data_IF_386951331531
#
_entry.id   IF_386951331531
#
_cell.length_a   1.000
_cell.length_b   1.000
_cell.length_c   1.000
_cell.angle_alpha   90.00
_cell.angle_beta   90.00
_cell.angle_gamma   90.00
#
_symmetry.space_group_name_H-M   'P 1'
#
loop_
_entity.id
_entity.type
_entity.pdbx_description
1 polymer ?
#
# COMPACT_ATOMS: atom_id res chain seq x y z
N UNK A 1 -72.62 -12.12 33.75
CA UNK A 1 -73.48 -12.79 34.49
C UNK A 1 -71.75 -14.40 33.78
N UNK A 2 -70.65 -13.80 34.78
CA UNK A 2 -70.32 -14.41 35.29
C UNK A 2 -69.51 -16.47 34.64
N UNK A 3 -68.03 -16.20 34.81
CA UNK A 3 -67.25 -17.23 35.14
C UNK A 3 -67.01 -18.60 34.26
N UNK A 4 -65.83 -19.00 33.55
CA UNK A 4 -64.62 -19.45 34.15
C UNK A 4 -64.56 -20.72 34.82
N UNK A 5 -63.39 -21.75 34.35
CA UNK A 5 -62.97 -22.91 35.43
C UNK A 5 -63.74 -24.00 35.72
N UNK A 6 -62.74 -25.16 34.85
CA UNK A 6 -62.97 -26.61 35.29
C UNK A 6 -62.47 -27.29 34.62
N UNK A 7 -61.32 -28.16 34.81
CA UNK A 7 -60.67 -29.31 34.95
C UNK A 7 -61.42 -30.60 35.92
N UNK A 8 -61.26 -31.90 35.49
CA UNK A 8 -60.48 -32.36 36.24
C UNK A 8 -60.11 -33.76 36.06
N UNK A 9 -58.81 -34.12 36.40
CA UNK A 9 -58.08 -35.38 36.87
C UNK A 9 -58.22 -36.48 36.45
N UNK A 10 -57.12 -37.50 36.51
CA UNK A 10 -56.46 -37.85 37.90
C UNK A 10 -55.25 -38.84 37.14
N UNK A 11 -54.53 -39.17 37.84
CA UNK A 11 -53.60 -40.45 38.78
C UNK A 11 -52.84 -41.18 37.90
N UNK A 12 -51.68 -41.90 38.04
CA UNK A 12 -51.02 -42.66 39.28
C UNK A 12 -50.07 -42.84 38.63
N UNK A 13 -48.66 -42.72 39.78
CA UNK A 13 -47.39 -43.70 39.82
C UNK A 13 -46.36 -43.22 38.96
N UNK A 14 -45.19 -43.09 38.98
CA UNK A 14 -44.31 -43.25 40.34
C UNK A 14 -43.06 -44.01 39.92
N UNK A 15 -41.77 -43.11 39.94
CA UNK A 15 -40.75 -43.82 40.44
C UNK A 15 -39.48 -42.78 40.41
N UNK A 16 -38.89 -42.51 41.32
CA UNK A 16 -37.44 -41.02 41.35
C UNK A 16 -36.31 -41.72 40.23
N UNK A 17 -35.47 -41.26 39.97
CA UNK A 17 -34.26 -40.53 40.65
C UNK A 17 -33.32 -40.31 39.53
N UNK A 18 -32.45 -38.60 40.14
CA UNK A 18 -31.52 -38.08 39.42
C UNK A 18 -30.98 -37.56 38.29
N UNK A 19 -31.65 -36.33 37.60
CA UNK A 19 -30.71 -35.09 37.11
C UNK A 19 -29.30 -35.80 36.25
N UNK A 20 -29.11 -35.73 35.18
CA UNK A 20 -27.98 -34.69 34.37
C UNK A 20 -28.65 -33.91 33.34
N UNK A 21 -27.52 -33.08 33.29
CA UNK A 21 -27.31 -31.74 32.35
C UNK A 21 -27.49 -31.76 30.86
N UNK A 22 -28.65 -31.38 30.32
CA UNK A 22 -28.50 -30.91 29.01
C UNK A 22 -27.25 -30.69 28.56
N UNK A 23 -26.59 -31.17 27.64
CA UNK A 23 -25.52 -31.23 26.71
C UNK A 23 -26.10 -30.74 25.47
N UNK A 24 -26.74 -30.08 24.75
CA UNK A 24 -27.23 -30.21 23.19
C UNK A 24 -25.77 -30.75 22.48
N UNK A 25 -26.04 -31.60 21.55
CA UNK A 25 -25.55 -32.32 20.51
C UNK A 25 -25.61 -31.06 19.10
N UNK A 26 -24.86 -30.21 18.37
CA UNK A 26 -24.89 -30.17 17.28
C UNK A 26 -24.00 -31.18 16.45
N UNK A 27 -24.45 -31.80 15.23
CA UNK A 27 -23.27 -32.67 14.46
C UNK A 27 -22.73 -31.86 13.57
N UNK A 28 -21.16 -32.27 13.40
CA UNK A 28 -19.99 -31.49 12.34
C UNK A 28 -20.87 -31.92 11.02
N UNK A 29 -20.50 -30.64 10.50
CA UNK A 29 -20.21 -30.13 9.04
C UNK A 29 -18.77 -29.19 9.22
N UNK A 30 -18.36 -29.95 7.70
CA UNK A 30 -17.13 -29.68 7.84
C UNK A 30 -16.78 -28.68 6.36
N UNK A 31 -16.01 -27.86 6.59
CA UNK A 31 -15.56 -26.92 6.19
C UNK A 31 -14.18 -25.47 6.69
N UNK A 32 -13.13 -26.16 6.82
CA UNK A 32 -11.75 -25.74 7.14
C UNK A 32 -11.43 -24.46 6.70
N UNK A 33 -11.41 -23.29 6.62
CA UNK A 33 -11.25 -22.31 6.64
C UNK A 33 -9.97 -21.68 7.40
N UNK A 34 -8.55 -22.26 6.96
CA UNK A 34 -7.66 -22.03 7.48
C UNK A 34 -7.09 -20.35 7.85
N UNK A 35 -7.32 -20.29 9.09
CA UNK A 35 -7.11 -18.40 9.41
C UNK A 35 -6.02 -18.37 9.80
N UNK A 36 -5.67 -17.86 8.33
CA UNK A 36 -3.77 -17.54 8.82
C UNK A 36 -3.94 -16.40 9.64
N UNK A 37 -3.36 -16.54 11.07
CA UNK A 37 -3.53 -15.50 11.74
C UNK A 37 -1.76 -15.59 11.61
N UNK A 38 -1.49 -14.91 11.28
CA UNK A 38 0.28 -14.48 10.69
C UNK A 38 0.99 -14.20 12.65
N UNK A 39 1.53 -14.48 13.06
CA UNK A 39 2.05 -14.76 14.18
C UNK A 39 3.28 -13.18 14.54
N UNK A 40 2.40 -12.31 14.80
CA UNK A 40 2.90 -11.09 15.51
C UNK A 40 4.23 -11.43 16.51
N UNK A 41 5.10 -11.54 15.76
CA UNK A 41 6.66 -11.15 16.46
C UNK A 41 6.48 -10.21 17.35
N UNK A 42 6.56 -10.85 18.83
CA UNK A 42 6.88 -10.00 19.63
C UNK A 42 8.09 -10.74 20.58
N UNK A 43 9.62 -10.23 20.33
CA UNK A 43 10.92 -10.33 20.48
C UNK A 43 11.29 -9.65 21.66
N UNK A 44 11.55 -9.14 22.77
CA UNK A 44 11.98 -8.10 23.37
C UNK A 44 13.53 -7.90 23.30
N UNK A 45 14.11 -9.02 23.01
CA UNK A 45 15.32 -9.36 22.72
C UNK A 45 15.89 -10.15 22.23
N UNK A 46 16.81 -9.59 21.44
CA UNK A 46 17.37 -10.73 20.09
C UNK A 46 18.84 -11.08 20.81
N UNK A 47 19.48 -12.20 20.55
CA UNK A 47 21.08 -12.20 20.55
C UNK A 47 21.85 -12.38 19.13
N UNK A 48 22.36 -11.37 18.88
CA UNK A 48 23.25 -11.22 17.90
C UNK A 48 24.63 -11.86 17.81
N UNK A 49 25.29 -12.66 16.65
CA UNK A 49 26.55 -13.13 16.93
C UNK A 49 27.31 -13.26 15.44
N UNK A 50 28.43 -12.33 15.75
CA UNK A 50 29.23 -11.39 14.34
C UNK A 50 30.56 -11.77 14.36
N UNK A 51 31.09 -12.72 13.63
CA UNK A 51 32.77 -13.03 13.35
C UNK A 51 33.13 -13.85 15.24
N UNK A 52 32.26 -14.26 15.77
CA UNK A 52 31.83 -15.22 16.71
C UNK A 52 31.75 -14.34 18.65
N UNK A 53 31.56 -12.73 18.14
CA UNK A 53 31.31 -11.85 19.08
C UNK A 53 30.05 -12.23 19.08
N UNK A 54 29.63 -11.49 20.60
CA UNK A 54 27.84 -12.09 20.52
C UNK A 54 27.55 -11.04 21.99
N UNK A 55 26.21 -10.12 21.46
CA UNK A 55 25.58 -9.39 21.52
C UNK A 55 24.19 -9.27 22.00
N UNK A 56 23.73 -8.71 22.89
CA UNK A 56 22.47 -8.63 23.20
C UNK A 56 21.90 -7.32 22.28
N UNK A 57 20.83 -7.36 21.81
CA UNK A 57 19.61 -6.10 21.08
C UNK A 57 18.46 -6.39 21.17
N UNK A 58 18.19 -5.44 21.96
CA UNK A 58 16.84 -5.03 22.11
C UNK A 58 16.16 -4.46 20.30
N UNK A 59 14.79 -5.27 20.51
CA UNK A 59 14.60 -5.32 19.19
C UNK A 59 13.46 -3.95 19.15
N UNK A 60 13.54 -3.56 18.10
CA UNK A 60 12.30 -2.51 17.85
C UNK A 60 11.53 -2.92 16.17
N UNK A 61 10.56 -3.34 16.41
CA UNK A 61 9.88 -4.62 15.39
C UNK A 61 8.57 -3.66 15.09
N UNK A 62 7.91 -2.35 15.37
CA UNK A 62 7.24 -1.83 15.37
C UNK A 62 7.87 0.02 14.92
N UNK A 63 6.70 0.57 14.21
CA UNK A 63 6.63 1.65 13.51
C UNK A 63 7.39 2.83 14.92
N UNK A 64 6.15 2.76 16.15
CA UNK A 64 6.86 3.35 17.76
C UNK A 64 8.40 2.92 18.02
N UNK A 65 8.52 1.87 17.59
CA UNK A 65 10.17 1.46 18.58
C UNK A 65 10.88 2.04 17.49
N UNK A 66 10.92 1.67 16.10
CA UNK A 66 11.72 2.14 14.78
C UNK A 66 11.50 3.80 15.16
N UNK A 67 10.69 4.29 15.28
CA UNK A 67 11.10 5.95 14.93
C UNK A 67 11.87 6.47 16.12
N UNK A 68 11.76 5.85 17.73
CA UNK A 68 12.72 6.15 18.43
C UNK A 68 13.96 5.47 18.69
N UNK A 69 14.32 4.29 18.31
CA UNK A 69 14.98 4.07 18.09
C UNK A 69 15.89 4.18 19.57
N UNK A 70 17.31 4.34 19.51
CA UNK A 70 18.67 5.05 20.18
C UNK A 70 18.23 6.23 21.16
N UNK A 71 17.07 7.24 20.78
CA UNK A 71 16.66 8.42 20.71
C UNK A 71 16.79 8.64 22.10
N UNK A 72 17.28 9.84 22.67
CA UNK A 72 17.36 10.06 23.80
C UNK A 72 17.69 9.14 25.42
N UNK A 73 18.30 7.88 24.72
CA UNK A 73 19.16 6.99 25.37
C UNK A 73 20.53 7.65 25.90
N UNK A 74 21.01 7.40 27.62
CA UNK A 74 22.34 8.54 27.59
C UNK A 74 23.61 7.38 27.28
N UNK A 75 23.65 5.95 26.74
CA UNK A 75 24.81 5.04 26.67
C UNK A 75 23.80 3.64 26.27
N UNK A 76 25.04 3.26 25.62
CA UNK A 76 24.58 1.58 25.16
C UNK A 76 25.78 1.16 25.82
N UNK A 77 25.54 -0.47 25.93
CA UNK A 77 26.90 -0.73 26.90
C UNK A 77 27.38 -1.78 25.49
N UNK A 78 28.52 -1.98 26.20
CA UNK A 78 29.80 -2.25 24.72
C UNK A 78 29.22 -3.97 23.84
N UNK A 79 28.34 -4.72 24.89
CA UNK A 79 28.05 -5.68 24.06
C UNK A 79 26.35 -5.92 23.90
N UNK A 80 25.90 -4.68 23.92
CA UNK A 80 24.49 -4.43 23.75
C UNK A 80 24.54 -3.32 22.05
N UNK A 81 23.04 -3.87 21.55
CA UNK A 81 22.67 -3.24 20.39
C UNK A 81 21.31 -2.37 20.37
N UNK A 82 20.37 -2.09 19.14
CA UNK A 82 19.07 -1.74 19.18
C UNK A 82 19.29 -2.81 17.38
N UNK A 83 18.19 -3.38 17.63
CA UNK A 83 18.14 -4.45 16.54
C UNK A 83 16.59 -4.33 15.84
N UNK A 84 16.71 -3.65 14.44
CA UNK A 84 15.21 -2.77 13.98
C UNK A 84 15.33 -4.36 12.74
N UNK A 85 13.97 -4.48 12.93
CA UNK A 85 13.31 -5.17 11.51
C UNK A 85 12.59 -4.84 10.72
N UNK A 86 12.67 -5.06 9.78
CA UNK A 86 11.90 -4.65 8.47
C UNK A 86 11.21 -6.00 8.04
N UNK A 87 9.83 -5.91 7.81
CA UNK A 87 9.25 -6.57 6.66
C UNK A 87 9.48 -6.99 5.51
N UNK A 88 10.39 -5.72 4.51
CA UNK A 88 10.87 -6.12 2.92
C UNK A 88 12.34 -5.37 3.84
N UNK A 89 13.22 -6.00 2.42
CA UNK A 89 14.40 -5.35 2.18
C UNK A 89 14.74 -3.60 1.71
N UNK A 90 15.36 -2.92 2.08
CA UNK A 90 15.15 -1.56 1.56
C UNK A 90 16.13 -0.91 1.83
N UNK A 91 16.97 0.41 1.67
CA UNK A 91 17.84 1.47 2.19
C UNK A 91 17.72 2.23 2.86
N UNK A 92 17.27 1.70 4.25
CA UNK A 92 16.40 2.25 5.56
C UNK A 92 17.82 2.95 6.15
N UNK A 93 16.96 4.34 6.04
CA UNK A 93 17.63 5.71 6.88
C UNK A 93 17.58 5.87 8.07
N UNK A 94 19.08 5.54 8.60
CA UNK A 94 19.07 5.55 10.05
C UNK A 94 19.12 7.55 10.46
N UNK A 95 18.52 8.25 10.53
CA UNK A 95 18.48 9.43 11.53
C UNK A 95 19.39 9.74 12.80
N UNK A 96 19.67 10.67 12.80
CA UNK A 96 20.72 11.11 14.61
C UNK A 96 20.01 11.97 15.16
N UNK A 97 18.19 11.63 15.61
CA UNK A 97 17.33 12.20 15.78
C UNK A 97 17.87 12.65 17.39
N UNK A 98 18.09 13.62 18.77
CA UNK A 98 18.10 12.83 19.64
C UNK A 98 19.37 12.26 20.21
N UNK A 99 20.10 11.54 19.61
CA UNK A 99 21.16 11.12 19.24
C UNK A 99 22.14 11.98 20.87
N UNK A 100 22.62 10.87 21.74
CA UNK A 100 23.38 11.57 22.69
C UNK A 100 25.56 11.20 23.06
N UNK A 101 25.42 10.27 22.35
CA UNK A 101 26.67 9.55 21.91
C UNK A 101 27.32 8.87 20.69
N UNK A 102 28.03 8.31 20.23
CA UNK A 102 27.78 8.11 18.82
C UNK A 102 27.98 6.24 19.11
N UNK A 103 27.68 5.72 17.59
CA UNK A 103 27.35 4.63 17.16
C UNK A 103 28.03 4.13 15.96
N UNK A 104 27.97 2.60 15.94
CA UNK A 104 28.24 2.19 14.61
C UNK A 104 26.89 1.53 14.30
N UNK A 105 26.72 1.53 12.62
CA UNK A 105 25.40 1.31 12.23
C UNK A 105 25.79 0.31 11.15
N UNK A 106 24.88 -0.99 11.16
CA UNK A 106 25.31 -2.17 10.46
C UNK A 106 23.60 -2.71 9.66
N UNK A 107 24.20 -2.39 8.72
CA UNK A 107 23.07 -2.81 7.85
C UNK A 107 22.69 -4.13 7.18
N UNK A 108 22.32 -4.73 7.47
CA UNK A 108 21.76 -6.71 7.26
C UNK A 108 21.13 -7.03 6.13
N UNK A 109 21.33 -7.94 5.46
CA UNK A 109 20.72 -8.60 4.27
C UNK A 109 21.02 -10.54 4.56
N UNK A 110 20.08 -11.09 4.69
CA UNK A 110 20.47 -12.65 4.37
C UNK A 110 21.13 -12.87 5.23
N UNK A 111 21.57 -12.49 6.58
CA UNK A 111 22.56 -13.17 7.63
C UNK A 111 23.75 -12.89 6.98
N UNK A 112 23.97 -11.36 6.81
CA UNK A 112 25.31 -10.88 6.08
C UNK A 112 24.98 -9.51 6.63
N UNK A 113 26.48 -8.74 6.82
CA UNK A 113 26.45 -7.13 6.66
C UNK A 113 25.97 -6.94 5.73
N UNK A 114 25.50 -6.27 4.98
CA UNK A 114 25.01 -5.72 3.60
C UNK A 114 26.14 -4.51 3.45
N UNK A 115 26.16 -3.64 4.52
CA UNK A 115 26.46 -2.01 4.31
C UNK A 115 27.27 -1.83 6.13
N UNK A 116 27.62 -0.64 6.00
CA UNK A 116 28.26 -0.17 7.40
C UNK A 116 28.68 0.93 7.60
N UNK A 117 28.20 1.97 8.60
CA UNK A 117 28.82 3.24 8.83
C UNK A 117 29.48 3.06 10.59
N UNK A 118 30.62 3.48 10.19
CA UNK A 118 31.54 3.46 11.58
C UNK A 118 31.45 5.16 12.18
N UNK A 119 31.71 5.01 14.12
CA UNK A 119 31.89 6.48 14.53
C UNK A 119 31.09 7.19 14.53
N UNK A 120 29.78 6.95 14.12
CA UNK A 120 28.25 8.41 13.47
C UNK A 120 28.61 8.82 14.64
N UNK A 121 28.70 10.34 14.53
CA UNK A 121 28.95 11.20 15.63
C UNK A 121 27.52 12.14 15.49
N UNK A 122 26.53 12.06 16.83
CA UNK A 122 25.65 12.85 17.32
C UNK A 122 25.47 14.13 16.65
N UNK A 123 24.45 14.41 16.54
CA UNK A 123 24.40 15.97 15.22
C UNK A 123 24.55 17.42 16.74
N UNK A 124 25.24 18.68 15.76
CA UNK A 124 24.99 19.31 16.98
C UNK A 124 24.08 19.85 17.75
N UNK A 125 24.13 20.68 19.01
CA UNK A 125 23.07 20.67 19.62
C UNK A 125 22.61 21.96 19.09
N UNK A 126 21.20 21.97 19.54
CA UNK A 126 20.29 22.44 18.55
C UNK A 126 19.85 22.39 17.36
N UNK A 127 20.59 21.61 16.54
CA UNK A 127 20.17 21.54 15.27
C UNK A 127 18.62 20.77 15.08
N UNK A 128 18.19 21.43 13.95
CA UNK A 128 16.61 21.54 13.31
C UNK A 128 16.56 20.17 13.30
N UNK A 129 15.35 19.62 13.03
CA UNK A 129 14.93 17.94 12.51
C UNK A 129 15.41 17.80 10.99
N UNK A 130 14.99 18.75 10.28
CA UNK A 130 15.29 18.87 8.96
C UNK A 130 16.43 18.77 8.58
N UNK A 131 17.56 19.51 8.95
CA UNK A 131 19.13 19.63 8.94
C UNK A 131 19.68 17.86 9.49
N UNK A 132 18.84 17.69 10.28
CA UNK A 132 19.61 16.12 10.26
C UNK A 132 20.33 15.17 9.71
N UNK A 133 21.47 15.18 9.84
CA UNK A 133 22.25 13.80 9.25
C UNK A 133 21.11 12.71 9.19
N UNK A 134 21.23 11.74 7.68
CA UNK A 134 20.50 10.20 7.30
C UNK A 134 21.63 10.07 6.74
N UNK A 135 21.63 8.38 7.38
CA UNK A 135 22.62 7.44 6.93
C UNK A 135 21.94 6.20 6.48
N UNK A 136 22.36 5.94 4.63
CA UNK A 136 21.63 5.21 3.99
C UNK A 136 22.90 4.34 3.09
N UNK A 137 22.29 3.05 3.70
CA UNK A 137 23.27 2.23 2.69
C UNK A 137 23.10 2.07 1.64
N UNK A 138 24.45 1.50 0.60
CA UNK A 138 24.70 1.26 -0.71
C UNK A 138 23.91 0.28 -1.20
N UNK A 139 23.50 -0.68 -0.39
CA UNK A 139 22.76 -1.89 -0.74
C UNK A 139 21.08 -2.06 0.42
N UNK A 140 20.44 -2.82 -0.51
CA UNK A 140 19.19 -3.53 0.36
C UNK A 140 19.21 -3.87 1.44
N UNK A 141 18.94 -3.91 2.77
CA UNK A 141 18.37 -4.27 3.97
C UNK A 141 17.38 -4.48 4.66
N UNK A 142 16.76 -5.92 4.99
CA UNK A 142 16.06 -5.92 5.80
C UNK A 142 16.19 -6.00 7.33
N UNK A 143 17.25 -5.57 7.96
CA UNK A 143 17.75 -5.54 9.79
C UNK A 143 18.85 -4.40 9.80
N UNK A 144 18.61 -3.41 10.95
CA UNK A 144 19.65 -2.52 10.98
C UNK A 144 20.32 -2.92 12.36
N UNK A 145 21.57 -3.02 13.05
CA UNK A 145 22.00 -3.00 13.95
C UNK A 145 22.73 -1.63 14.12
N UNK A 146 22.44 -0.99 15.57
CA UNK A 146 22.79 -0.41 15.86
C UNK A 146 23.83 -0.80 17.47
N UNK A 147 25.39 -0.22 17.68
CA UNK A 147 25.93 -0.95 18.63
C UNK A 147 26.67 0.54 19.12
N UNK A 148 27.14 0.33 20.09
CA UNK A 148 28.62 1.43 20.48
C UNK A 148 29.60 1.83 19.42
N UNK A 149 30.22 2.95 19.56
CA UNK A 149 30.66 3.41 18.46
C UNK A 149 32.32 2.62 18.66
N UNK A 150 33.06 2.16 17.26
CA UNK A 150 34.29 1.57 17.52
C UNK A 150 33.95 -0.31 18.07
N UNK A 151 33.08 -0.10 18.22
CA UNK A 151 32.40 -1.96 18.39
C UNK A 151 32.63 -2.60 16.93
N UNK A 152 32.58 -2.43 16.11
CA UNK A 152 32.76 -2.80 14.62
C UNK A 152 34.52 -2.70 14.44
N UNK A 153 34.90 -2.22 14.57
CA UNK A 153 36.75 -1.78 14.41
C UNK A 153 37.25 -2.61 15.80
N UNK A 154 36.57 -2.63 16.77
CA UNK A 154 37.47 -3.70 17.89
C UNK A 154 37.28 -5.07 17.54
N UNK A 155 36.14 -5.46 16.92
CA UNK A 155 35.44 -7.15 16.33
C UNK A 155 36.06 -7.06 15.03
N UNK A 156 36.83 -6.57 14.21
CA UNK A 156 37.14 -6.64 12.47
C UNK A 156 35.89 -7.23 12.10
N UNK A 157 34.42 -6.07 12.15
CA UNK A 157 33.64 -6.66 11.18
C UNK A 157 33.25 -5.98 9.74
N UNK A 158 33.17 -6.53 9.11
CA UNK A 158 33.27 -6.28 7.48
C UNK A 158 31.84 -6.55 6.51
N UNK A 159 31.63 -5.58 5.77
CA UNK A 159 30.79 -5.94 5.13
C UNK A 159 31.06 -7.18 4.58
N UNK A 160 29.73 -7.97 4.67
CA UNK A 160 29.87 -9.67 4.04
C UNK A 160 30.33 -10.59 5.25
N UNK A 161 30.05 -10.09 6.32
CA UNK A 161 30.20 -11.24 7.29
C UNK A 161 28.80 -11.48 7.76
N UNK A 162 28.88 -12.96 8.20
CA UNK A 162 27.87 -13.53 8.65
C UNK A 162 27.44 -13.23 10.04
N UNK A 163 26.08 -13.13 10.23
CA UNK A 163 25.13 -12.86 11.31
C UNK A 163 24.11 -13.91 11.61
N UNK A 164 24.41 -14.10 12.51
CA UNK A 164 23.43 -15.30 13.58
C UNK A 164 22.25 -14.51 14.52
N UNK A 165 20.91 -14.87 14.12
CA UNK A 165 20.23 -14.00 15.54
C UNK A 165 19.60 -15.28 15.90
N UNK A 166 19.21 -15.09 17.10
CA UNK A 166 18.53 -15.61 18.19
C UNK A 166 17.70 -14.98 18.85
N UNK A 167 16.41 -14.69 18.71
CA UNK A 167 15.54 -13.97 18.99
C UNK A 167 14.91 -14.98 20.56
N UNK A 168 14.87 -14.22 21.92
CA UNK A 168 14.32 -14.77 23.08
C UNK A 168 13.44 -14.46 23.46
N UNK A 169 12.59 -15.19 22.99
CA UNK A 169 10.81 -15.24 23.68
C UNK A 169 10.35 -16.31 23.16
N UNK A 170 8.84 -16.92 24.19
CA UNK A 170 8.39 -18.27 23.94
C UNK A 170 8.24 -19.11 22.95
N UNK A 171 8.53 -20.22 22.96
CA UNK A 171 8.41 -21.28 22.42
C UNK A 171 6.71 -21.65 21.56
N UNK A 172 6.35 -21.54 20.94
CA UNK A 172 5.93 -23.18 19.87
C UNK A 172 6.32 -23.90 18.97
N UNK A 173 5.95 -24.88 19.27
CA UNK A 173 6.65 -26.07 18.93
C UNK A 173 7.14 -25.92 16.84
N UNK A 174 8.21 -26.34 16.55
CA UNK A 174 8.37 -26.35 15.58
C UNK A 174 8.37 -27.56 14.46
N UNK A 175 7.86 -27.72 13.64
CA UNK A 175 7.68 -28.85 13.18
C UNK A 175 7.12 -28.59 11.36
N UNK A 176 8.42 -27.53 10.47
CA UNK A 176 8.15 -27.00 9.18
C UNK A 176 9.45 -26.99 8.64
N UNK A 177 10.17 -27.52 8.09
CA UNK A 177 11.40 -27.24 7.37
C UNK A 177 11.39 -26.23 6.74
N UNK A 178 12.59 -25.32 6.30
CA UNK A 178 12.71 -24.74 5.44
C UNK A 178 11.95 -24.24 3.94
N UNK A 179 10.86 -23.23 3.97
CA UNK A 179 10.63 -23.58 2.90
C UNK A 179 11.46 -22.25 1.76
N UNK A 180 11.70 -22.87 0.72
CA UNK A 180 12.59 -21.63 0.02
C UNK A 180 12.12 -20.47 0.05
N UNK A 181 12.68 -19.39 -0.02
CA UNK A 181 12.34 -17.97 -0.15
C UNK A 181 11.74 -17.94 -1.47
N UNK A 182 10.75 -17.20 -2.08
CA UNK A 182 9.79 -17.30 -2.74
C UNK A 182 10.92 -16.31 -3.97
N UNK A 183 11.39 -16.19 -5.46
CA UNK A 183 11.64 -15.70 -6.37
C UNK A 183 12.01 -14.13 -5.66
N UNK A 184 13.07 -13.61 -5.95
CA UNK A 184 12.56 -11.81 -5.93
C UNK A 184 11.96 -11.75 -6.95
N UNK A 185 11.06 -10.39 -6.57
CA UNK A 185 9.72 -10.08 -7.14
C UNK A 185 8.66 -10.86 -7.07
N UNK A 186 8.51 -11.66 -6.74
CA UNK A 186 7.02 -12.82 -6.40
C UNK A 186 5.66 -11.90 -5.36
N UNK A 187 6.44 -11.14 -4.78
CA UNK A 187 5.63 -9.86 -3.82
C UNK A 187 4.73 -8.98 -4.80
N UNK A 188 5.39 -8.73 -6.34
CA UNK A 188 4.71 -7.28 -7.30
C UNK A 188 3.55 -8.86 -7.80
N UNK A 189 3.67 -9.64 -8.07
CA UNK A 189 2.74 -10.63 -8.81
C UNK A 189 1.26 -10.43 -8.60
N UNK A 190 -0.08 -10.11 -9.50
CA UNK A 190 -1.31 -9.88 -9.75
C UNK A 190 -1.80 -11.30 -8.41
N UNK A 191 -0.77 -12.53 -8.79
CA UNK A 191 -1.52 -13.60 -7.47
C UNK A 191 -0.96 -12.97 -6.21
N UNK A 192 0.15 -12.75 -5.99
CA UNK A 192 0.74 -12.52 -4.66
C UNK A 192 -0.04 -11.39 -3.91
N UNK A 193 -0.68 -10.24 -4.94
CA UNK A 193 -1.41 -8.93 -4.49
C UNK A 193 -2.55 -9.28 -4.24
N UNK A 194 -3.09 -10.80 -5.05
CA UNK A 194 -4.77 -10.92 -4.58
C UNK A 194 -4.90 -11.60 -3.17
N UNK A 195 -3.59 -12.37 -2.67
CA UNK A 195 -3.64 -13.33 -1.61
C UNK A 195 -3.25 -12.44 -0.29
N UNK A 196 -2.48 -11.11 -0.42
CA UNK A 196 -2.33 -9.88 0.17
C UNK A 196 -3.33 -8.72 -0.40
N UNK A 197 -4.49 -8.78 -0.37
CA UNK A 197 -4.86 -7.43 -0.25
C UNK A 197 -4.36 -6.32 0.48
N UNK A 198 -4.52 -4.81 0.04
CA UNK A 198 -4.24 -3.98 0.16
C UNK A 198 -5.16 -3.81 1.65
N UNK A 199 -4.75 -3.38 2.86
CA UNK A 199 -6.01 -3.15 3.80
C UNK A 199 -5.86 -1.39 4.36
N UNK A 200 -6.89 -0.95 4.18
CA UNK A 200 -6.87 0.43 4.70
C UNK A 200 -7.92 0.76 6.08
N UNK A 201 -7.47 2.00 6.65
CA UNK A 201 -8.77 2.19 7.85
C UNK A 201 -8.54 3.62 8.29
N UNK A 202 -9.41 4.32 9.45
CA UNK A 202 -9.04 5.39 10.20
C UNK A 202 -8.87 6.18 9.40
N UNK A 203 -10.01 6.29 8.56
CA UNK A 203 -10.27 7.40 7.39
C UNK A 203 -10.64 8.99 8.25
N UNK A 204 -9.79 10.26 8.07
CA UNK A 204 -10.24 10.85 8.74
C UNK A 204 -10.09 12.18 8.03
N UNK A 205 -10.87 13.67 7.97
CA UNK A 205 -10.92 14.60 7.50
C UNK A 205 -9.98 15.66 8.37
N UNK A 206 -9.16 15.65 7.60
CA UNK A 206 -7.79 16.60 8.81
C UNK A 206 -8.65 18.30 8.88
N UNK A 207 -8.39 18.91 7.75
CA UNK A 207 -8.80 20.22 7.36
C UNK A 207 -9.38 20.70 6.00
N UNK A 208 -9.79 21.86 6.38
CA UNK A 208 -10.61 22.56 4.98
C UNK A 208 -9.29 23.10 4.42
N UNK A 209 -9.53 22.76 3.07
CA UNK A 209 -8.06 23.69 2.00
C UNK A 209 -8.82 24.72 1.37
N UNK A 210 -10.20 24.37 0.88
CA UNK A 210 -10.75 25.91 0.13
C UNK A 210 -11.76 25.14 0.08
N UNK A 211 -12.59 26.36 -0.08
CA UNK A 211 -14.19 26.56 0.23
C UNK A 211 -14.77 27.25 -1.31
N UNK A 212 -15.30 27.02 -2.44
CA UNK A 212 -15.96 27.52 -3.52
C UNK A 212 -17.43 27.36 -3.61
N UNK A 213 -18.36 28.23 -4.12
CA UNK A 213 -19.62 28.58 -4.06
C UNK A 213 -19.97 26.53 -4.54
N UNK A 214 -19.24 25.67 -5.34
CA UNK A 214 -19.80 24.38 -5.70
C UNK A 214 -19.22 23.04 -4.59
N UNK A 215 -17.74 23.33 -4.46
CA UNK A 215 -17.41 22.53 -3.38
C UNK A 215 -16.50 22.77 -2.19
N UNK A 216 -16.50 21.89 -1.39
CA UNK A 216 -15.56 22.34 -0.21
C UNK A 216 -14.17 21.26 -0.39
N UNK A 217 -13.05 21.79 -0.69
CA UNK A 217 -11.76 21.04 -0.27
C UNK A 217 -11.54 20.56 1.13
N UNK A 218 -11.21 19.38 1.33
CA UNK A 218 -10.60 18.81 2.46
C UNK A 218 -9.01 18.07 2.41
N UNK A 219 -8.05 18.18 3.52
CA UNK A 219 -7.21 17.16 3.72
C UNK A 219 -7.63 16.40 4.06
N UNK A 220 -7.35 15.52 3.94
CA UNK A 220 -7.74 13.97 4.61
C UNK A 220 -6.65 12.98 4.82
N UNK A 221 -6.71 11.80 5.74
CA UNK A 221 -6.15 10.88 6.03
C UNK A 221 -6.37 9.45 6.50
N UNK A 222 -5.82 8.29 5.50
CA UNK A 222 -6.22 7.11 6.22
C UNK A 222 -4.66 6.29 6.42
N UNK A 223 -4.91 5.10 6.44
CA UNK A 223 -3.63 4.22 7.18
C UNK A 223 -3.61 3.12 6.01
N UNK A 224 -2.61 2.49 5.64
CA UNK A 224 -2.37 1.62 4.79
C UNK A 224 -1.82 0.34 5.79
N UNK A 225 -2.34 -0.69 6.43
CA UNK A 225 -1.45 -1.95 6.74
C UNK A 225 -0.03 -1.90 5.87
N UNK A 226 0.75 -1.73 6.78
CA UNK A 226 2.36 -2.37 6.43
C UNK A 226 3.39 -0.99 6.07
N UNK A 227 2.59 0.21 6.10
CA UNK A 227 3.09 1.86 5.21
C UNK A 227 2.79 2.71 6.59
N UNK A 228 1.50 2.81 7.24
CA UNK A 228 0.79 3.90 8.26
C UNK A 228 0.19 4.74 7.41
N UNK A 229 0.45 5.82 7.99
CA UNK A 229 -1.15 6.96 7.79
C UNK A 229 -0.33 7.33 6.26
N UNK A 230 -1.23 7.46 5.33
CA UNK A 230 -1.27 8.45 4.66
C UNK A 230 -2.03 9.53 4.42
N UNK A 231 -1.80 10.71 3.47
CA UNK A 231 -3.32 11.56 2.82
C UNK A 231 -3.54 11.69 1.92
N UNK A 232 -4.03 12.92 1.31
CA UNK A 232 -4.49 13.17 0.11
C UNK A 232 -5.59 14.14 0.24
N UNK A 233 -6.30 14.50 -1.19
CA UNK A 233 -7.34 15.96 -0.92
C UNK A 233 -8.81 15.01 -1.44
N UNK A 234 -9.71 15.61 -0.78
CA UNK A 234 -11.33 15.38 -0.84
C UNK A 234 -12.10 16.59 -1.36
N UNK A 235 -12.27 16.49 -2.72
CA UNK A 235 -13.55 17.59 -2.94
C UNK A 235 -14.73 16.87 -2.49
N UNK A 236 -16.16 18.11 -2.07
CA UNK A 236 -17.47 17.49 -1.66
C UNK A 236 -18.05 18.31 -2.08
N UNK A 237 -19.18 17.97 -2.95
CA UNK A 237 -20.12 18.92 -3.45
C UNK A 237 -20.72 19.55 -2.58
N UNK A 238 -21.57 20.86 -2.79
CA UNK A 238 -22.84 21.59 -1.66
C UNK A 238 -23.51 21.32 -1.95
N UNK A 239 -23.88 20.54 -3.35
CA UNK A 239 -25.26 20.24 -3.30
C UNK A 239 -26.18 19.46 -1.97
N UNK A 240 -27.36 19.16 -1.76
CA UNK A 240 -27.76 18.34 -0.95
C UNK A 240 -27.46 17.18 -1.14
N UNK A 241 -26.90 16.73 0.12
CA UNK A 241 -26.53 15.41 -0.14
C UNK A 241 -27.64 13.94 -0.95
N UNK A 242 -27.11 13.48 -1.62
CA UNK A 242 -27.83 12.31 -2.09
C UNK A 242 -28.84 11.35 -1.44
N UNK A 243 -29.93 10.68 -1.09
CA UNK A 243 -30.06 9.31 -0.76
C UNK A 243 -29.14 8.50 -1.14
N UNK A 244 -28.66 7.49 0.38
CA UNK A 244 -27.50 6.89 0.55
C UNK A 244 -25.74 7.74 0.24
N UNK A 245 -25.76 8.87 -0.25
CA UNK A 245 -24.55 9.87 -0.23
C UNK A 245 -24.44 9.95 -1.74
N UNK A 246 -22.93 10.65 -1.60
CA UNK A 246 -22.67 11.27 -2.98
C UNK A 246 -21.95 9.94 -3.76
N UNK A 247 -21.45 9.81 -4.63
CA UNK A 247 -20.76 8.50 -5.66
C UNK A 247 -19.57 9.36 -5.25
N UNK A 248 -18.48 8.44 -5.25
CA UNK A 248 -17.26 8.74 -5.27
C UNK A 248 -16.46 8.27 -6.30
N UNK A 249 -15.29 9.27 -6.75
CA UNK A 249 -14.28 8.74 -7.68
C UNK A 249 -13.14 9.22 -7.14
N UNK A 250 -11.98 7.94 -7.39
CA UNK A 250 -10.31 7.98 -6.55
C UNK A 250 -10.11 8.40 -7.96
N UNK A 251 -9.08 9.58 -7.76
CA UNK A 251 -8.60 10.03 -8.77
C UNK A 251 -6.90 9.80 -8.88
N UNK A 252 -6.31 8.70 -9.71
CA UNK A 252 -4.98 8.90 -9.58
C UNK A 252 -4.25 9.61 -10.58
N UNK A 253 -2.95 10.37 -9.71
CA UNK A 253 -2.79 11.21 -10.68
C UNK A 253 -0.87 10.56 -11.23
N UNK A 254 -0.53 11.12 -12.32
CA UNK A 254 0.60 10.93 -12.61
C UNK A 254 1.85 11.23 -11.74
N UNK A 255 3.07 10.86 -12.44
CA UNK A 255 4.32 10.86 -11.98
C UNK A 255 4.75 12.48 -11.70
N UNK A 256 5.05 12.83 -10.29
CA UNK A 256 5.26 14.27 -10.09
C UNK A 256 6.40 14.10 -9.00
N UNK A 257 7.33 14.60 -9.33
CA UNK A 257 8.68 14.85 -8.36
C UNK A 257 8.13 15.29 -7.16
N UNK A 258 8.88 14.45 -5.80
CA UNK A 258 8.40 14.36 -4.51
C UNK A 258 8.70 16.39 -4.51
N UNK A 259 9.70 16.61 -4.80
CA UNK A 259 10.45 18.11 -3.91
C UNK A 259 9.77 19.06 -4.97
N UNK A 260 8.43 18.86 -5.84
CA UNK A 260 7.76 19.48 -6.05
C UNK A 260 6.57 19.35 -5.83
N UNK A 261 5.94 18.70 -5.18
CA UNK A 261 4.52 17.92 -4.70
C UNK A 261 3.61 18.40 -3.35
N UNK A 262 2.83 18.95 -3.74
CA UNK A 262 1.91 19.17 -2.52
C UNK A 262 0.32 18.43 -2.95
N UNK A 263 0.17 18.51 -1.52
CA UNK A 263 -1.65 17.85 -1.71
C UNK A 263 -2.18 18.02 -2.45
N UNK A 264 -3.08 17.56 -3.12
CA UNK A 264 -3.68 17.25 -4.56
C UNK A 264 -3.00 17.85 -5.51
N UNK A 265 -2.15 17.99 -5.79
CA UNK A 265 -1.65 18.76 -7.15
C UNK A 265 -1.42 16.90 -8.18
N UNK A 266 -1.52 17.11 -9.38
CA UNK A 266 -1.84 16.38 -10.47
C UNK A 266 -3.24 16.27 -11.10
N UNK A 267 -4.71 16.65 -10.45
CA UNK A 267 -5.54 15.73 -10.47
C UNK A 267 -6.38 17.44 -10.62
N UNK A 268 -6.48 18.33 -10.30
CA UNK A 268 -6.49 19.63 -9.52
C UNK A 268 -7.80 19.47 -10.40
N UNK A 269 -7.69 19.70 -11.82
CA UNK A 269 -8.90 20.18 -12.97
C UNK A 269 -9.76 18.84 -12.67
N UNK A 270 -9.55 17.88 -12.73
CA UNK A 270 -10.08 16.75 -12.67
C UNK A 270 -10.80 16.74 -12.04
N UNK A 271 -10.79 16.71 -10.45
CA UNK A 271 -11.59 17.13 -8.82
C UNK A 271 -12.31 18.25 -9.39
N UNK A 272 -11.80 18.99 -9.83
CA UNK A 272 -12.88 20.07 -9.25
C UNK A 272 -13.95 20.20 -10.81
N UNK A 273 -13.68 19.12 -11.46
CA UNK A 273 -15.06 19.04 -12.60
C UNK A 273 -15.77 18.26 -12.08
N UNK A 274 -15.56 16.71 -11.97
CA UNK A 274 -16.38 15.61 -11.34
C UNK A 274 -17.11 16.38 -10.18
N UNK A 275 -16.02 16.70 -8.96
CA UNK A 275 -17.25 17.55 -8.22
C UNK A 275 -17.81 18.42 -8.38
N UNK A 276 -18.22 19.14 -9.31
CA UNK A 276 -19.06 19.97 -9.60
C UNK A 276 -20.40 19.63 -9.97
N UNK A 277 -20.14 18.32 -10.63
CA UNK A 277 -20.98 17.33 -11.00
C UNK A 277 -21.57 16.20 -10.18
N UNK A 278 -21.45 16.37 -8.93
CA UNK A 278 -21.87 15.35 -8.02
C UNK A 278 -21.53 14.48 -7.59
N UNK A 279 -19.81 14.42 -7.63
CA UNK A 279 -19.11 13.31 -6.89
C UNK A 279 -18.45 13.83 -5.89
N UNK A 280 -17.75 13.22 -4.98
CA UNK A 280 -17.14 13.37 -3.70
C UNK A 280 -15.65 12.64 -4.93
N UNK A 281 -14.58 13.74 -4.93
CA UNK A 281 -13.72 12.97 -5.39
C UNK A 281 -12.55 13.22 -4.51
N UNK A 282 -11.91 11.77 -4.50
CA UNK A 282 -10.15 11.97 -3.63
C UNK A 282 -9.17 11.71 -4.57
N UNK A 283 -8.47 12.27 -4.91
CA UNK A 283 -6.74 11.81 -4.86
C UNK A 283 -5.97 11.54 -3.44
N UNK A 284 -5.26 10.30 -3.48
CA UNK A 284 -4.79 9.52 -2.90
C UNK A 284 -2.79 10.37 -2.95
N UNK A 285 -2.81 11.02 -2.20
CA UNK A 285 -0.75 11.69 -2.21
C UNK A 285 0.10 10.44 -2.31
N UNK A 286 -0.20 8.69 -2.14
CA UNK A 286 0.73 7.86 -2.49
C UNK A 286 1.91 7.73 -1.35
N UNK A 287 2.59 6.69 -1.25
CA UNK A 287 3.60 6.72 -0.18
C UNK A 287 4.77 7.43 -1.05
N UNK A 288 5.57 7.90 0.09
CA UNK A 288 6.64 9.01 -0.41
C UNK A 288 6.81 10.03 -0.90
N UNK A 289 5.13 10.76 -0.94
CA UNK A 289 4.80 12.01 -1.13
C UNK A 289 4.33 13.14 -0.11
N UNK A 290 4.20 13.90 -0.19
CA UNK A 290 3.93 15.25 0.77
C UNK A 290 4.45 14.40 2.11
N UNK A 291 3.42 14.66 3.61
CA UNK A 291 4.41 13.91 4.55
C UNK A 291 4.34 12.71 5.14
N UNK A 292 4.56 12.01 4.04
CA UNK A 292 4.06 10.09 3.87
C UNK A 292 5.89 10.09 3.85
N UNK A 293 6.72 9.21 4.57
CA UNK A 293 7.83 8.41 4.49
C UNK A 293 8.33 7.66 5.35
N UNK A 294 9.18 6.89 4.48
CA UNK A 294 10.20 7.13 3.51
C UNK A 294 9.71 7.32 1.99
N UNK A 295 10.11 7.61 1.28
CA UNK A 295 10.58 7.44 -0.10
C UNK A 295 10.75 6.85 -1.42
N UNK A 296 10.33 5.87 -1.33
CA UNK A 296 10.59 4.81 -2.07
C UNK A 296 10.61 5.29 -3.92
N UNK A 297 11.81 4.60 -4.92
CA UNK A 297 11.80 5.02 -5.71
C UNK A 297 11.00 3.93 -6.75
N UNK A 298 9.55 5.10 -6.97
CA UNK A 298 8.73 4.48 -7.24
C UNK A 298 8.55 3.22 -8.51
N UNK A 299 9.55 3.39 -9.24
CA UNK A 299 9.69 2.24 -10.72
C UNK A 299 10.71 0.71 -9.99
N UNK A 300 10.64 1.12 -9.33
CA UNK A 300 11.77 -0.49 -8.64
C UNK A 300 10.96 -1.51 -8.05
N UNK A 301 9.20 -1.12 -7.38
CA UNK A 301 8.84 -1.74 -7.38
C UNK A 301 7.21 -1.99 -8.56
N UNK A 302 7.43 -1.38 -9.83
CA UNK A 302 6.57 -1.39 -10.46
C UNK A 302 5.54 -1.03 -10.52
N UNK A 303 5.02 0.46 -9.62
CA UNK A 303 4.18 1.50 -9.32
C UNK A 303 2.94 0.45 -8.19
N UNK A 304 3.47 -0.60 -7.47
CA UNK A 304 2.38 -1.10 -6.67
C UNK A 304 2.00 -1.32 -5.88
N UNK A 305 3.56 -0.35 -4.88
CA UNK A 305 2.97 0.49 -3.30
C UNK A 305 1.99 1.23 -3.71
N UNK A 306 2.04 2.58 -4.87
CA UNK A 306 0.73 3.13 -5.35
C UNK A 306 -0.73 2.27 -5.50
N UNK A 307 -0.21 1.51 -6.08
CA UNK A 307 -1.93 0.60 -6.17
C UNK A 307 -2.23 0.42 -5.00
N UNK A 308 -1.85 -0.82 -4.06
CA UNK A 308 -2.27 -0.89 -2.51
C UNK A 308 -2.36 0.44 -1.72
N UNK A 309 -1.55 1.92 -2.11
CA UNK A 309 -2.16 2.94 -1.30
C UNK A 309 -3.73 3.47 -1.87
N UNK A 310 -4.28 3.27 -2.74
CA UNK A 310 -5.14 3.71 -3.10
C UNK A 310 -6.05 2.46 -3.55
N UNK A 311 -5.94 1.35 -3.03
CA UNK A 311 -6.78 0.44 -3.23
C UNK A 311 -7.06 0.03 -1.68
N UNK A 312 -6.14 0.37 -0.46
CA UNK A 312 -6.60 1.32 1.09
C UNK A 312 -6.98 2.04 1.38
N UNK A 313 -7.00 3.07 0.62
CA UNK A 313 -8.36 4.47 0.15
C UNK A 313 -9.55 3.73 0.30
N UNK A 314 -9.88 2.86 -0.65
CA UNK A 314 -10.94 2.45 -0.91
C UNK A 314 -11.73 1.22 0.20
N UNK A 315 -10.77 0.64 0.88
CA UNK A 315 -11.35 0.27 2.45
C UNK A 315 -11.13 0.93 3.04
N UNK A 316 -10.18 1.80 3.92
CA UNK A 316 -10.89 2.75 4.77
C UNK A 316 -12.08 3.31 4.23
N UNK A 317 -12.53 4.38 3.10
CA UNK A 317 -14.11 4.55 3.16
C UNK A 317 -14.66 3.72 3.72
N UNK A 318 -14.54 2.02 2.94
CA UNK A 318 -15.66 0.95 3.10
C UNK A 318 -15.89 1.34 4.38
N UNK A 319 -15.00 0.92 5.10
CA UNK A 319 -14.77 1.09 6.76
C UNK A 319 -15.40 2.26 7.58
N UNK A 320 -15.33 3.08 7.10
CA UNK A 320 -15.92 4.79 7.12
C UNK A 320 -17.65 4.73 7.50
N UNK A 321 -18.13 4.90 8.11
CA UNK A 321 -19.91 5.21 8.57
C UNK A 321 -19.79 6.80 8.48
N UNK A 322 -19.73 6.94 7.15
CA UNK A 322 -19.99 8.17 6.83
C UNK A 322 -21.83 8.10 5.56
N UNK A 323 -22.17 8.39 6.10
CA UNK A 323 -24.13 9.01 5.36
C UNK A 323 -23.29 10.46 4.07
N UNK A 324 -22.04 10.58 4.06
CA UNK A 324 -21.70 11.31 2.78
C UNK A 324 -20.76 10.66 1.50
N UNK A 325 -21.05 9.72 2.05
CA UNK A 325 -20.09 9.12 0.48
C UNK A 325 -21.14 7.46 0.27
N UNK A 326 -21.09 7.37 -0.68
CA UNK A 326 -22.02 5.96 -1.03
C UNK A 326 -20.27 5.17 -1.89
N UNK A 327 -20.10 3.98 -0.95
CA UNK A 327 -19.18 3.56 -1.01
C UNK A 327 -19.26 2.54 -1.78
N UNK A 328 -20.69 1.47 -2.37
CA UNK A 328 -20.81 1.07 -3.08
C UNK A 328 -20.74 1.82 -4.38
N UNK A 329 -21.05 2.97 -4.89
CA UNK A 329 -21.00 3.28 -5.81
C UNK A 329 -19.47 4.65 -6.39
N UNK A 330 -18.31 2.95 -6.42
CA UNK A 330 -17.07 3.70 -6.40
C UNK A 330 -16.77 3.61 -8.32
N UNK A 331 -15.85 4.81 -9.12
CA UNK A 331 -15.37 5.05 -9.62
C UNK A 331 -13.99 5.37 -9.60
N UNK A 332 -12.91 4.71 -10.72
CA UNK A 332 -11.59 5.39 -10.91
C UNK A 332 -11.41 5.63 -11.79
N UNK A 333 -10.31 6.94 -11.37
CA UNK A 333 -9.42 7.91 -12.54
C UNK A 333 -8.10 7.88 -12.12
N UNK A 334 -7.66 7.85 -13.73
CA UNK A 334 -5.58 7.31 -13.39
C UNK A 334 -5.47 8.59 -15.17
N UNK A 335 -4.48 8.89 -14.26
CA UNK A 335 -3.43 9.63 -16.04
C UNK A 335 -2.41 9.41 -15.71
N UNK A 336 -1.80 8.81 -16.87
CA UNK A 336 -0.37 8.20 -16.90
C UNK A 336 0.25 7.67 -16.29
N UNK A 337 1.24 7.44 -15.43
CA UNK A 337 1.51 6.29 -13.92
C UNK A 337 0.04 6.10 -13.52
N UNK A 338 -0.59 6.94 -12.83
CA UNK A 338 -1.92 6.54 -12.53
C UNK A 338 -3.20 6.15 -13.33
N UNK A 339 -2.69 6.14 -14.60
CA UNK A 339 -3.70 5.33 -15.90
C UNK A 339 -3.16 3.93 -15.17
N UNK A 340 -1.77 3.56 -15.24
CA UNK A 340 -1.42 2.00 -14.82
C UNK A 340 -1.65 1.62 -13.75
N UNK A 341 -1.45 2.39 -12.69
CA UNK A 341 -2.16 2.06 -11.02
C UNK A 341 -3.91 1.82 -11.46
N UNK A 342 -4.81 2.26 -12.33
CA UNK A 342 -6.16 2.12 -12.10
C UNK A 342 -5.73 1.01 -13.17
N UNK A 343 -5.55 0.56 -14.21
CA UNK A 343 -5.38 -0.43 -14.72
C UNK A 343 -4.91 -1.53 -14.16
N UNK A 344 -3.82 -1.78 -13.09
CA UNK A 344 -3.83 -2.51 -11.81
C UNK A 344 -4.63 -3.07 -10.91
N UNK A 345 -5.44 -2.00 -10.02
CA UNK A 345 -6.89 -2.09 -9.71
C UNK A 345 -7.75 -2.96 -9.88
N UNK A 346 -8.03 -2.37 -11.68
CA UNK A 346 -9.19 -2.80 -12.35
C UNK A 346 -8.63 -4.47 -12.31
N UNK A 347 -7.58 -5.24 -11.94
CA UNK A 347 -7.60 -6.38 -12.08
C UNK A 347 -7.73 -7.17 -10.50
N UNK A 348 -7.38 -6.17 -9.81
CA UNK A 348 -7.32 -6.54 -8.13
C UNK A 348 -8.61 -6.41 -7.38
N UNK A 349 -9.48 -5.39 -7.73
CA UNK A 349 -10.69 -5.25 -6.93
C UNK A 349 -11.92 -5.16 -7.76
N UNK A 350 -12.89 -5.55 -7.21
CA UNK A 350 -14.66 -5.63 -7.71
C UNK A 350 -15.45 -4.67 -7.04
N UNK A 351 -14.70 -3.94 -6.33
CA UNK A 351 -15.26 -2.67 -5.05
C UNK A 351 -15.26 -1.36 -6.41
N UNK A 352 -14.47 -1.07 -7.51
CA UNK A 352 -14.63 0.05 -8.56
C UNK A 352 -15.60 -0.64 -9.96
N UNK A 353 -16.88 0.07 -9.98
CA UNK A 353 -18.12 -0.34 -10.83
C UNK A 353 -17.37 0.38 -12.37
N UNK A 354 -16.03 0.94 -12.35
CA UNK A 354 -16.13 1.89 -13.95
C UNK A 354 -14.60 2.51 -13.84
N UNK A 355 -13.89 1.93 -14.98
CA UNK A 355 -12.35 3.09 -15.04
C UNK A 355 -12.51 4.15 -16.19
N UNK A 356 -11.38 4.90 -15.98
CA UNK A 356 -11.63 5.50 -16.89
C UNK A 356 -9.80 6.24 -16.96
N UNK A 357 -9.07 6.16 -18.13
CA UNK A 357 -7.96 6.12 -17.92
C UNK A 357 -7.51 7.05 -19.17
N UNK A 358 -6.34 7.75 -18.69
CA UNK A 358 -6.06 9.03 -19.54
C UNK A 358 -4.54 8.75 -20.19
N UNK A 359 -4.08 8.48 -21.03
CA UNK A 359 -2.65 8.29 -21.72
C UNK A 359 -2.15 7.57 -20.64
N UNK A 360 -2.92 6.63 -20.20
CA UNK A 360 -2.10 5.36 -19.46
C UNK A 360 -0.75 4.91 -19.47
N UNK A 361 0.50 4.84 -18.79
CA UNK A 361 1.42 3.96 -19.02
C UNK A 361 0.96 2.52 -19.27
N UNK A 362 2.03 2.04 -19.61
CA UNK A 362 1.96 0.14 -20.45
C UNK A 362 0.98 -0.38 -18.87
N UNK A 363 0.12 -1.11 -19.26
CA UNK A 363 -0.40 -2.50 -18.86
C UNK A 363 0.49 -3.24 -18.85
N UNK A 364 1.88 -3.15 -19.87
CA UNK A 364 2.77 -4.74 -19.30
C UNK A 364 4.20 -3.91 -19.11
N UNK A 365 4.26 -4.43 -17.90
CA UNK A 365 5.20 -4.52 -16.82
C UNK A 365 6.83 -4.00 -17.58
N UNK A 366 6.76 -4.73 -18.72
CA UNK A 366 8.66 -4.30 -19.45
C UNK A 366 7.89 -3.51 -20.19
N UNK A 367 7.39 -3.09 -21.00
CA UNK A 367 7.03 -1.99 -21.75
C UNK A 367 7.28 -0.61 -20.69
N UNK A 368 6.77 -0.44 -19.66
CA UNK A 368 7.40 0.73 -18.86
C UNK A 368 9.08 0.81 -18.57
N UNK A 369 9.97 0.36 -19.28
CA UNK A 369 11.46 0.52 -19.45
C UNK A 369 12.08 1.57 -19.99
N UNK A 370 10.99 1.42 -21.05
CA UNK A 370 11.42 2.92 -21.79
C UNK A 370 11.23 4.68 -21.38
N UNK A 371 11.32 4.58 -19.66
CA UNK A 371 11.28 5.53 -18.87
C UNK A 371 12.51 5.76 -18.37
N UNK A 372 13.35 4.77 -18.01
CA UNK A 372 14.06 4.38 -17.42
C UNK A 372 15.69 4.12 -17.80
N UNK A 373 16.60 4.12 -17.21
CA UNK A 373 18.31 4.36 -17.45
C UNK A 373 18.33 3.29 -17.77
N UNK A 374 19.86 3.32 -18.34
CA UNK A 374 20.42 1.72 -18.79
C UNK A 374 20.66 0.92 -17.53
N UNK A 375 21.08 2.05 -16.61
CA UNK A 375 21.61 1.13 -15.42
C UNK A 375 20.15 0.93 -14.32
N UNK A 376 19.55 1.48 -14.24
CA UNK A 376 18.16 0.59 -14.24
C UNK A 376 17.40 -0.38 -14.68
N UNK A 377 17.82 -0.27 -15.76
CA UNK A 377 17.09 -1.76 -16.74
C UNK A 377 18.23 -2.68 -16.56
N UNK A 378 19.72 -2.35 -16.64
CA UNK A 378 20.30 -3.58 -15.67
C UNK A 378 20.15 -4.33 -14.64
N UNK A 379 19.72 -3.28 -13.64
CA UNK A 379 19.35 -3.36 -12.05
C UNK A 379 18.02 -4.45 -11.75
N UNK A 380 16.84 -3.74 -12.66
CA UNK A 380 16.07 -4.99 -12.75
C UNK A 380 16.60 -6.46 -13.77
N UNK A 381 16.97 -6.38 -14.26
CA UNK A 381 17.36 -7.41 -15.15
C UNK A 381 18.51 -8.26 -14.18
N UNK A 382 19.16 -7.82 -13.49
CA UNK A 382 19.90 -9.01 -12.16
C UNK A 382 19.05 -8.77 -11.16
N UNK A 383 18.20 -8.33 -10.61
CA UNK A 383 17.02 -8.37 -9.88
C UNK A 383 16.02 -9.53 -10.11
N UNK A 384 15.54 -9.24 -10.84
CA UNK A 384 14.21 -9.68 -11.38
C UNK A 384 14.30 -10.54 -12.98
N UNK A 385 15.52 -10.65 -13.25
CA UNK A 385 15.81 -12.14 -14.44
C UNK A 385 15.78 -11.01 -15.67
N UNK A 386 16.08 -11.52 -16.73
CA UNK A 386 16.62 -10.67 -18.31
C UNK A 386 15.02 -10.81 -18.76
N UNK A 387 14.94 -9.31 -19.72
CA UNK A 387 13.47 -9.20 -20.66
C UNK A 387 13.13 -10.53 -21.15
N UNK A 388 12.06 -10.65 -21.22
CA UNK A 388 10.93 -12.22 -21.09
C UNK A 388 10.80 -12.85 -19.85
N UNK A 389 11.49 -12.60 -18.94
CA UNK A 389 11.52 -13.62 -17.61
C UNK A 389 9.96 -13.72 -17.14
N UNK A 390 9.20 -14.66 -16.59
CA UNK A 390 8.10 -15.08 -16.43
C UNK A 390 7.22 -14.08 -15.26
N UNK A 391 8.62 -13.71 -14.49
CA UNK A 391 8.05 -12.63 -13.34
C UNK A 391 7.43 -11.22 -14.18
N UNK A 392 7.79 -10.80 -15.25
CA UNK A 392 7.41 -9.48 -15.54
C UNK A 392 5.91 -9.57 -16.76
N UNK A 393 5.49 -10.63 -16.94
CA UNK A 393 4.54 -11.54 -17.47
C UNK A 393 3.83 -11.29 -16.18
N UNK A 394 4.06 -12.03 -14.90
CA UNK A 394 2.96 -12.22 -13.50
C UNK A 394 2.80 -10.54 -13.23
N UNK A 395 3.62 -9.93 -12.92
CA UNK A 395 3.54 -8.39 -12.67
C UNK A 395 2.46 -7.78 -13.32
N UNK A 396 2.44 -7.75 -14.52
CA UNK A 396 1.69 -7.29 -15.47
C UNK A 396 0.45 -7.28 -15.82
N UNK A 397 -0.51 -6.40 -15.60
CA UNK A 397 -2.09 -6.38 -15.15
C UNK A 397 -2.85 -6.64 -16.76
N UNK A 398 -2.06 -6.67 -17.87
CA UNK A 398 -2.72 -6.72 -19.10
C UNK A 398 -2.76 -8.62 -19.30
N UNK A 399 -2.20 -9.33 -18.32
CA UNK A 399 -2.31 -10.48 -18.52
C UNK A 399 -3.31 -11.47 -17.40
N UNK A 400 -3.90 -10.50 -16.92
CA UNK A 400 -5.26 -10.72 -16.12
C UNK A 400 -6.55 -10.03 -17.06
N UNK A 401 -6.41 -9.19 -17.72
CA UNK A 401 -7.65 -8.15 -18.29
C UNK A 401 -8.98 -9.26 -18.18
N UNK A 402 -8.31 -10.54 -18.84
CA UNK A 402 -10.18 -11.95 -18.95
C UNK A 402 -10.30 -11.82 -17.21
N UNK A 403 -10.05 -10.64 -16.39
CA UNK A 403 -10.90 -10.85 -14.83
C UNK A 403 -11.80 -9.54 -14.43
N UNK A 404 -11.57 -8.71 -15.08
CA UNK A 404 -11.97 -7.32 -15.27
C UNK A 404 -13.57 -7.54 -15.34
N UNK A 405 -14.02 -7.09 -14.55
CA UNK A 405 -15.57 -7.39 -14.69
C UNK A 405 -16.18 -5.99 -14.48
N UNK A 406 -15.78 -4.33 -14.63
CA UNK A 406 -16.02 -3.28 -14.65
C UNK A 406 -15.52 -2.98 -16.32
N UNK A 407 -16.39 -1.68 -16.68
CA UNK A 407 -16.40 -1.38 -18.22
C UNK A 407 -14.97 -0.24 -18.22
N UNK A 408 -13.83 -0.37 -19.15
CA UNK A 408 -12.93 0.72 -19.04
C UNK A 408 -13.03 1.76 -20.39
N UNK A 409 -12.79 3.09 -19.99
CA UNK A 409 -13.00 3.93 -21.01
C UNK A 409 -11.58 4.27 -21.02
N UNK A 410 -10.40 3.93 -22.72
CA UNK A 410 -9.58 4.72 -22.40
C UNK A 410 -9.43 6.39 -23.34
N UNK A 411 -8.43 7.38 -23.07
CA UNK A 411 -8.50 8.38 -23.64
C UNK A 411 -6.80 8.53 -23.87
N UNK A 412 -6.47 8.84 -25.18
CA UNK A 412 -5.38 9.44 -25.90
C UNK A 412 -4.93 10.17 -26.89
N UNK A 413 -4.33 10.97 -26.73
CA UNK A 413 -3.72 12.37 -27.18
C UNK A 413 -2.72 11.42 -29.00
N UNK A 414 -3.23 12.07 -29.85
CA UNK A 414 -2.44 11.58 -31.25
C UNK A 414 -1.08 12.25 -30.79
N UNK A 415 -0.82 13.11 -30.59
CA UNK A 415 0.26 13.51 -30.76
C UNK A 415 1.16 13.86 -29.40
N UNK A 416 0.73 12.54 -28.15
CA UNK A 416 1.49 12.51 -27.23
C UNK A 416 3.03 12.07 -27.75
N UNK A 417 3.74 12.21 -26.90
CA UNK A 417 5.64 12.20 -27.06
C UNK A 417 5.91 11.89 -25.41
N UNK A 418 5.39 11.99 -24.62
CA UNK A 418 5.27 11.38 -23.48
C UNK A 418 5.58 9.73 -22.94
N UNK A 419 4.28 9.10 -23.32
CA UNK A 419 3.72 8.05 -23.64
C UNK A 419 3.27 7.84 -24.70
N UNK A 420 3.99 6.29 -25.53
CA UNK A 420 3.78 5.67 -26.42
C UNK A 420 1.95 5.30 -26.43
N UNK A 421 1.11 5.62 -27.98
CA UNK A 421 -0.19 5.52 -28.01
C UNK A 421 -0.44 4.03 -27.89
N UNK A 422 0.60 3.02 -28.53
CA UNK A 422 0.51 1.92 -28.64
C UNK A 422 0.48 1.29 -27.28
N UNK A 423 0.49 1.92 -26.14
CA UNK A 423 0.12 1.11 -24.90
C UNK A 423 -1.05 0.93 -24.67
N UNK A 424 -1.63 2.25 -24.81
CA UNK A 424 -3.57 2.49 -24.73
C UNK A 424 -4.22 1.54 -26.37
N UNK A 425 -3.56 0.99 -26.82
CA UNK A 425 -3.83 0.24 -28.27
C UNK A 425 -4.06 -0.56 -27.62
N UNK A 426 -3.01 -1.59 -27.25
CA UNK A 426 -2.37 -2.70 -26.63
C UNK A 426 -3.15 -2.95 -25.55
N UNK A 427 -3.60 -2.44 -24.58
CA UNK A 427 -4.45 -2.49 -23.60
C UNK A 427 -6.35 -3.02 -23.88
N UNK A 428 -6.31 -1.56 -25.05
CA UNK A 428 -7.44 -1.36 -25.62
C UNK A 428 -7.82 -2.62 -26.59
N UNK A 429 -6.55 -3.18 -27.83
CA UNK A 429 -7.08 -4.33 -27.80
C UNK A 429 -7.41 -5.69 -27.39
N UNK A 430 -6.87 -5.99 -26.00
CA UNK A 430 -6.67 -7.04 -24.91
C UNK A 430 -8.03 -7.02 -24.28
N UNK A 431 -8.38 -5.66 -23.95
CA UNK A 431 -9.91 -5.69 -23.50
C UNK A 431 -10.90 -6.26 -24.29
N UNK A 432 -10.55 -5.78 -25.63
CA UNK A 432 -12.11 -6.17 -26.66
C UNK A 432 -12.12 -7.76 -27.34
N UNK A 433 -10.68 -8.26 -26.75
CA UNK A 433 -9.99 -9.67 -27.27
C UNK A 433 -10.85 -10.89 -26.02
N UNK A 434 -10.45 -10.12 -25.10
CA UNK A 434 -11.18 -10.55 -23.81
C UNK A 434 -12.60 -10.71 -23.16
N UNK A 435 -13.46 -9.91 -24.45
CA UNK A 435 -14.50 -10.06 -24.65
C UNK A 435 -15.45 -8.50 -23.18
N UNK A 436 -14.40 -7.65 -22.66
CA UNK A 436 -14.61 -6.86 -21.72
C UNK A 436 -15.29 -5.28 -22.75
N UNK A 437 -16.07 -4.94 -21.69
CA UNK A 437 -17.15 -3.33 -21.83
C UNK A 437 -15.66 -2.28 -22.09
N UNK A 438 -15.22 -2.21 -23.40
CA UNK A 438 -14.52 -0.84 -23.32
C UNK A 438 -14.86 -0.02 -24.29
N UNK A 439 -14.51 1.16 -24.39
CA UNK A 439 -14.52 2.09 -24.74
C UNK A 439 -12.73 2.81 -25.21
N UNK A 440 -12.73 3.23 -26.17
CA UNK A 440 -11.48 4.26 -26.73
C UNK A 440 -10.96 5.25 -27.59
N UNK A 441 -10.83 6.08 -26.93
CA UNK A 441 -10.87 7.86 -27.63
C UNK A 441 -9.47 8.11 -27.96
N UNK A 442 -8.72 8.43 -29.59
CA UNK A 442 -7.97 9.34 -29.62
C UNK A 442 -8.06 11.03 -30.03
N UNK A 443 -7.10 11.89 -29.81
CA UNK A 443 -7.47 13.13 -29.97
C UNK A 443 -6.46 13.36 -30.64
N UNK A 444 -6.27 13.58 -31.76
CA UNK A 444 -5.06 13.73 -33.10
C UNK A 444 -4.34 14.84 -32.53
N UNK A 445 -4.63 15.89 -32.32
CA UNK A 445 -3.70 17.10 -32.10
C UNK A 445 -3.65 17.21 -30.71
N UNK A 446 -3.98 16.24 -29.19
CA UNK A 446 -3.58 16.56 -28.38
C UNK A 446 -2.14 15.81 -27.78
N UNK A 447 -1.74 16.46 -26.47
CA UNK A 447 -0.60 16.15 -26.22
C UNK A 447 -0.76 15.22 -25.05
N UNK A 448 0.06 15.06 -23.78
CA UNK A 448 0.11 14.23 -22.86
C UNK A 448 -0.98 14.61 -21.76
N UNK A 449 -1.09 16.05 -21.30
CA UNK A 449 -1.90 16.65 -20.40
C UNK A 449 -3.21 17.14 -20.94
N UNK A 450 -3.64 16.39 -21.73
CA UNK A 450 -5.35 16.95 -22.22
C UNK A 450 -5.40 18.13 -22.36
N UNK A 451 -5.13 19.60 -23.35
CA UNK A 451 -5.41 20.93 -22.88
C UNK A 451 -6.59 21.19 -23.76
N UNK A 452 -6.78 20.92 -25.08
CA UNK A 452 -7.26 21.35 -26.05
C UNK A 452 -8.79 20.80 -26.18
N UNK A 453 -8.49 19.18 -26.45
CA UNK A 453 -9.38 17.81 -26.29
C UNK A 453 -10.07 18.29 -24.99
N UNK A 454 -9.72 18.87 -23.71
CA UNK A 454 -9.93 18.30 -21.87
C UNK A 454 -11.55 18.50 -22.50
N UNK A 455 -12.46 19.70 -22.32
CA UNK A 455 -13.45 19.22 -22.55
C UNK A 455 -14.22 18.33 -22.71
N UNK A 456 -14.14 17.77 -24.26
CA UNK A 456 -14.85 16.98 -25.06
C UNK A 456 -14.60 15.37 -23.90
N UNK A 457 -13.57 15.08 -23.53
CA UNK A 457 -12.91 14.13 -23.25
C UNK A 457 -13.23 13.82 -21.75
N UNK A 458 -13.21 14.98 -20.67
CA UNK A 458 -13.91 15.26 -19.62
C UNK A 458 -15.50 15.08 -19.79
N UNK A 459 -15.89 15.62 -20.78
CA UNK A 459 -17.90 14.90 -21.01
C UNK A 459 -17.73 13.87 -21.41
N UNK A 460 -17.04 12.82 -22.20
CA UNK A 460 -17.83 11.69 -21.98
C UNK A 460 -17.02 10.86 -20.83
N UNK A 461 -16.05 10.96 -20.63
CA UNK A 461 -15.73 10.26 -19.07
C UNK A 461 -16.74 10.82 -17.90
N UNK A 462 -17.58 12.07 -17.68
CA UNK A 462 -19.01 12.61 -17.02
C UNK A 462 -19.71 11.25 -16.96
N UNK A 463 -20.44 11.57 -18.63
CA UNK A 463 -21.48 10.41 -19.19
C UNK A 463 -21.21 8.41 -18.74
N UNK A 464 -19.93 8.68 -19.04
CA UNK A 464 -19.46 7.14 -18.28
C UNK A 464 -19.36 7.23 -17.25
N UNK A 465 -19.34 7.50 -16.44
CA UNK A 465 -19.14 7.65 -14.81
C UNK A 465 -20.65 7.69 -14.18
N UNK A 466 -21.67 8.86 -15.26
CA UNK A 466 -22.98 8.82 -14.71
C UNK A 466 -23.75 7.59 -15.11
N UNK A 467 -23.16 6.85 -16.27
CA UNK A 467 -23.84 5.70 -16.54
C UNK A 467 -23.83 4.06 -15.55
N UNK A 468 -22.16 4.38 -15.18
CA UNK A 468 -21.99 2.47 -14.86
C UNK A 468 -21.78 2.78 -13.06
N UNK A 469 -21.51 4.49 -12.70
CA UNK A 469 -21.01 4.69 -11.46
C UNK A 469 -22.20 5.24 -10.86
N UNK A 470 -23.07 6.62 -10.99
CA UNK A 470 -23.93 7.54 -10.16
C UNK A 470 -25.14 6.52 -10.41
N UNK A 471 -25.40 6.21 -11.53
CA UNK A 471 -26.73 5.96 -12.35
C UNK A 471 -26.50 4.34 -11.66
N UNK A 472 -25.74 3.68 -11.93
CA UNK A 472 -26.16 2.03 -11.58
C UNK A 472 -26.63 1.53 -10.61
N UNK A 473 -27.96 0.57 -10.84
CA UNK A 473 -28.87 0.06 -9.77
C UNK A 473 -28.57 -1.43 -9.29
#
# INVERSE_FOLDING_TARGET
MVDALGQPSSSVSGRRLRVFLMTAVAAAGFGLGVVFALPVWRADVARVQIRGVTLEAEVAADAASQTRGLSGTDRIAEKSGMLFLFDRPDRYGIWMKAMRFPIDILWMRNGAVADMEERVAPPAAGMADVDLPVYVPDTPADMVLEVAAGFSAAHGIRIGDAVKIDFRGKTLASGVSPVADPPAGSEYTIAALRQDPARGSNFTVLKVLEASSAYQKFLISYDEAGVGTLTGVMNVPREPVPEGGFPVLVLNHGLIRPEIYFPGRGSQREQNFFSRHGYVTIQPDYRGYSSTTPAFPAHHDFYVGYTRDALALIDALKQGSQSLMDTTRIGMWGHSMGGGIAARAAVLTHDVRAFVLFAPISADAQDNFYELSVQEIDWLHQTYGPAGSSLYREISPLTYFSDIAAPVQLHHGGADRVVPISFSEKMFATLRRDGKGAEYFIYPGEAHEFIDAWPLAASRSLQFFDTYVKNAR
#
